data_IF_693748520141
#
_entry.id   IF_693748520141
#
_cell.length_a   1.000
_cell.length_b   1.000
_cell.length_c   1.000
_cell.angle_alpha   90.00
_cell.angle_beta   90.00
_cell.angle_gamma   90.00
#
_symmetry.space_group_name_H-M   'P 1'
#
loop_
_entity.id
_entity.type
_entity.pdbx_description
1 polymer ?
#
# COMPACT_ATOMS: atom_id res chain seq x y z
N UNK A 1 7.74 -3.98 -19.08
CA UNK A 1 7.31 -3.42 -17.70
C UNK A 1 6.22 -2.58 -17.39
N UNK A 2 6.47 -1.50 -18.49
CA UNK A 2 5.45 -0.26 -18.22
C UNK A 2 3.82 -0.89 -18.63
N UNK A 3 3.36 -1.58 -19.88
CA UNK A 3 2.31 -2.29 -20.20
C UNK A 3 1.69 -3.29 -19.48
N UNK A 4 2.63 -4.13 -18.55
CA UNK A 4 2.23 -4.82 -17.50
C UNK A 4 1.84 -3.81 -16.11
N UNK A 5 2.65 -2.87 -16.17
CA UNK A 5 2.05 -2.15 -14.83
C UNK A 5 1.29 -1.08 -15.03
N UNK A 6 0.42 -0.81 -16.15
CA UNK A 6 -0.77 0.08 -16.44
C UNK A 6 -1.81 -1.41 -16.20
N UNK A 7 -1.47 -2.21 -17.20
CA UNK A 7 -2.56 -3.17 -16.58
C UNK A 7 -2.79 -3.51 -15.15
N UNK A 8 -2.11 -3.68 -14.38
CA UNK A 8 -1.90 -3.43 -13.14
C UNK A 8 -2.64 -2.32 -12.24
N UNK A 9 -2.01 -1.26 -12.47
CA UNK A 9 -2.68 -0.45 -12.07
C UNK A 9 -4.26 -0.10 -12.46
N UNK A 10 -4.39 -0.56 -13.51
CA UNK A 10 -5.75 -0.22 -14.13
C UNK A 10 -6.83 -1.25 -13.31
N UNK A 11 -6.40 -2.72 -13.20
CA UNK A 11 -7.24 -3.55 -12.74
C UNK A 11 -7.50 -3.50 -10.62
N UNK A 12 -6.61 -3.12 -10.09
CA UNK A 12 -6.29 -3.68 -8.86
C UNK A 12 -6.75 -2.26 -7.93
N UNK A 13 -7.66 -2.17 -6.73
CA UNK A 13 -7.84 -1.45 -5.95
C UNK A 13 -7.65 -1.76 -4.95
N UNK A 14 -7.45 -0.49 -3.59
CA UNK A 14 -7.09 -0.85 -2.56
C UNK A 14 -8.08 -0.30 -1.27
N UNK A 15 -8.81 -1.29 -0.36
CA UNK A 15 -9.05 -0.84 0.56
C UNK A 15 -8.46 -1.07 1.74
N UNK A 16 -8.24 0.22 2.73
CA UNK A 16 -7.42 -0.16 3.91
C UNK A 16 -8.75 0.16 4.99
N UNK A 17 -8.47 -1.13 6.05
CA UNK A 17 -9.19 -1.39 7.41
C UNK A 17 -8.90 -0.41 8.32
N UNK A 18 -7.80 0.03 8.59
CA UNK A 18 -7.01 0.90 9.96
C UNK A 18 -6.66 1.78 9.43
N UNK A 19 -6.25 2.65 10.44
CA UNK A 19 -5.66 3.70 10.99
C UNK A 19 -4.39 3.90 12.02
N UNK A 20 -4.58 3.07 13.05
CA UNK A 20 -3.10 2.13 13.65
C UNK A 20 -2.05 2.21 12.30
N UNK A 21 -0.50 2.94 12.36
CA UNK A 21 0.03 2.20 12.30
C UNK A 21 0.87 1.25 12.68
N UNK A 22 0.51 0.47 13.70
CA UNK A 22 1.27 -0.65 14.01
C UNK A 22 0.80 -2.25 13.32
N UNK A 23 -0.48 -1.85 13.00
CA UNK A 23 -1.17 -3.15 12.16
C UNK A 23 -1.05 -2.46 10.37
N UNK A 24 -0.80 -2.07 10.17
CA UNK A 24 -0.17 -1.61 8.41
C UNK A 24 0.74 -2.65 8.85
N UNK A 25 0.58 -3.51 7.73
CA UNK A 25 1.61 -4.69 7.14
C UNK A 25 2.74 -4.07 6.52
N UNK A 26 4.14 -4.69 7.50
CA UNK A 26 5.86 -4.85 7.07
C UNK A 26 6.11 -5.78 7.15
N UNK A 27 7.16 -6.37 5.84
CA UNK A 27 7.93 -7.74 5.74
C UNK A 27 9.39 -6.98 5.44
N UNK A 28 10.23 -7.90 6.01
CA UNK A 28 11.86 -7.72 5.92
C UNK A 28 11.72 -7.69 4.51
N UNK A 29 12.73 -7.08 4.26
CA UNK A 29 13.36 -7.32 2.76
C UNK A 29 14.29 -8.72 2.75
N UNK A 30 15.03 -8.94 3.27
CA UNK A 30 15.40 -10.55 3.92
C UNK A 30 14.27 -11.79 3.65
N UNK A 31 13.00 -11.46 4.71
CA UNK A 31 11.86 -12.91 4.64
C UNK A 31 11.42 -12.67 3.04
N UNK A 32 11.41 -11.73 2.38
CA UNK A 32 10.80 -11.63 0.99
C UNK A 32 11.62 -12.16 -0.18
N UNK A 33 13.01 -12.22 -0.16
CA UNK A 33 13.63 -12.87 -0.51
C UNK A 33 14.10 -14.46 -0.44
N UNK A 34 13.74 -14.45 1.02
CA UNK A 34 13.59 -16.06 1.05
C UNK A 34 12.39 -16.92 0.52
N UNK A 35 11.62 -16.36 0.34
CA UNK A 35 9.78 -17.03 0.89
C UNK A 35 9.66 -16.84 -0.75
N UNK A 36 10.36 -15.39 -1.50
CA UNK A 36 10.12 -15.38 -3.16
C UNK A 36 11.11 -15.53 -3.64
N UNK A 37 11.75 -16.86 -3.71
CA UNK A 37 13.22 -16.44 -4.35
C UNK A 37 13.48 -16.65 -5.97
N UNK A 38 14.13 -15.53 -6.58
CA UNK A 38 13.86 -15.74 -7.97
C UNK A 38 14.35 -16.61 -8.96
N UNK A 39 14.80 -17.93 -8.44
CA UNK A 39 14.69 -19.36 -8.98
C UNK A 39 13.67 -20.22 -9.34
N UNK A 40 12.16 -19.70 -8.25
CA UNK A 40 10.82 -20.30 -8.21
C UNK A 40 10.36 -20.09 -9.52
N UNK A 41 10.19 -19.43 -10.12
CA UNK A 41 10.06 -18.04 -11.99
C UNK A 41 11.23 -19.17 -12.42
N UNK A 42 10.70 -20.21 -13.33
CA UNK A 42 11.40 -20.67 -14.10
C UNK A 42 11.25 -20.54 -15.77
N UNK A 43 12.77 -19.49 -16.30
CA UNK A 43 13.24 -19.91 -17.78
C UNK A 43 13.65 -18.30 -18.45
N UNK A 44 12.68 -17.56 -17.82
CA UNK A 44 12.80 -16.41 -18.99
C UNK A 44 13.09 -15.09 -18.77
N UNK A 45 12.30 -14.75 -17.15
CA UNK A 45 13.29 -13.73 -16.15
C UNK A 45 13.68 -14.09 -15.13
N UNK A 46 15.21 -13.18 -15.14
CA UNK A 46 15.78 -13.37 -13.86
C UNK A 46 15.74 -12.15 -13.08
N UNK A 47 14.24 -11.82 -12.66
CA UNK A 47 13.77 -10.52 -12.23
C UNK A 47 13.45 -11.28 -11.11
N UNK A 48 13.93 -10.55 -9.45
CA UNK A 48 13.46 -11.11 -8.66
C UNK A 48 11.84 -10.08 -8.23
N UNK A 49 10.96 -10.63 -7.69
CA UNK A 49 10.04 -9.65 -6.70
C UNK A 49 10.67 -8.32 -6.46
N UNK A 50 11.26 -8.66 -4.96
CA UNK A 50 12.11 -7.47 -4.46
C UNK A 50 12.87 -6.27 -5.32
N UNK A 51 13.30 -7.06 -6.37
CA UNK A 51 13.85 -6.01 -7.79
C UNK A 51 12.23 -4.90 -8.33
N UNK A 52 11.23 -5.94 -8.74
CA UNK A 52 10.31 -5.24 -9.15
C UNK A 52 9.33 -4.01 -7.94
N UNK A 53 9.62 -4.33 -6.86
CA UNK A 53 9.32 -3.17 -5.97
C UNK A 53 10.27 -3.04 -5.74
N UNK A 54 11.64 -2.21 -5.86
CA UNK A 54 12.53 -1.73 -6.06
C UNK A 54 12.30 -0.73 -7.34
N UNK A 55 11.91 -1.34 -8.35
CA UNK A 55 11.85 -0.43 -9.61
C UNK A 55 10.38 0.40 -9.77
N UNK A 56 9.11 -0.32 -9.14
CA UNK A 56 8.12 0.36 -8.71
C UNK A 56 8.34 1.89 -7.65
N UNK A 57 8.97 1.30 -7.08
CA UNK A 57 9.46 2.36 -5.79
C UNK A 57 10.28 3.79 -6.15
N UNK A 58 11.15 2.97 -6.97
CA UNK A 58 12.11 4.55 -7.87
C UNK A 58 11.53 4.86 -8.98
N UNK A 59 10.16 4.24 -9.89
CA UNK A 59 9.53 5.28 -10.61
C UNK A 59 8.41 6.11 -10.04
N UNK A 60 8.27 5.50 -8.78
CA UNK A 60 6.96 6.59 -8.13
C UNK A 60 7.78 7.84 -7.37
N UNK A 61 8.99 7.55 -6.70
CA UNK A 61 10.21 8.66 -6.54
C UNK A 61 10.49 9.68 -7.36
N UNK A 62 10.97 9.24 -9.04
CA UNK A 62 10.74 9.77 -9.89
C UNK A 62 9.82 10.95 -9.59
N UNK A 63 8.72 10.47 -9.83
CA UNK A 63 7.58 11.04 -10.13
C UNK A 63 7.38 12.39 -8.96
N UNK A 64 7.58 11.61 -7.63
CA UNK A 64 7.55 12.83 -6.64
C UNK A 64 8.42 13.62 -6.86
N UNK A 65 9.83 13.24 -6.98
CA UNK A 65 10.94 14.80 -7.58
C UNK A 65 10.34 15.32 -8.40
N UNK A 66 9.85 15.04 -9.72
CA UNK A 66 9.45 15.72 -10.34
C UNK A 66 8.73 16.69 -10.42
N UNK A 67 7.43 16.61 -9.32
CA UNK A 67 6.04 17.42 -8.83
C UNK A 67 6.28 17.99 -8.08
N UNK A 68 7.38 17.65 -6.75
CA UNK A 68 7.46 18.27 -6.12
C UNK A 68 9.24 19.33 -5.82
N UNK A 69 9.58 19.34 -6.91
CA UNK A 69 11.33 19.47 -6.84
C UNK A 69 11.87 20.69 -6.61
N UNK A 70 11.11 21.68 -6.88
CA UNK A 70 10.91 22.96 -5.59
C UNK A 70 10.23 23.31 -4.15
N UNK A 71 9.42 21.97 -3.95
CA UNK A 71 9.14 22.51 -2.44
C UNK A 71 10.24 21.65 -1.31
N UNK A 72 10.36 22.87 -0.34
CA UNK A 72 11.11 22.82 0.48
C UNK A 72 11.50 21.11 1.90
N UNK A 73 10.10 20.69 1.69
CA UNK A 73 9.62 19.60 2.31
C UNK A 73 9.82 18.08 1.52
N UNK A 74 10.50 18.33 0.03
CA UNK A 74 10.08 17.06 -0.86
C UNK A 74 11.09 15.91 -0.41
N UNK A 75 12.17 16.08 0.71
CA UNK A 75 12.38 14.87 1.19
C UNK A 75 11.74 14.23 2.36
N UNK A 76 11.03 15.14 3.05
CA UNK A 76 10.32 14.01 3.81
C UNK A 76 9.23 13.65 2.92
N UNK A 77 8.69 14.39 2.02
CA UNK A 77 7.32 13.75 1.32
C UNK A 77 7.76 12.22 0.26
N UNK A 78 9.22 12.26 -0.02
CA UNK A 78 9.64 10.88 -0.60
C UNK A 78 9.93 9.68 0.82
N UNK A 79 10.52 10.40 1.96
CA UNK A 79 10.58 9.39 2.87
C UNK A 79 9.15 8.94 3.07
N UNK A 80 8.02 9.56 3.41
CA UNK A 80 6.89 9.41 3.81
C UNK A 80 6.03 8.50 2.84
N UNK A 81 6.57 8.15 1.76
CA UNK A 81 5.95 7.69 0.16
C UNK A 81 6.55 6.56 0.02
N UNK A 82 7.86 6.42 0.35
CA UNK A 82 8.40 5.30 0.02
C UNK A 82 8.11 3.79 0.30
N UNK A 83 7.91 2.79 -0.15
CA UNK A 83 7.54 1.20 -0.09
C UNK A 83 8.30 0.77 0.87
N UNK A 84 10.00 1.72 1.04
CA UNK A 84 11.11 0.80 1.88
C UNK A 84 10.77 1.86 3.13
N UNK A 85 10.98 1.09 4.45
CA UNK A 85 11.66 2.16 5.56
C UNK A 85 12.76 2.24 5.64
N UNK A 86 13.19 3.25 6.42
CA UNK A 86 14.96 3.34 6.55
C UNK A 86 15.74 3.31 4.99
N UNK A 87 16.05 4.49 4.71
CA UNK A 87 17.50 4.58 3.77
C UNK A 87 17.06 4.71 2.20
N UNK A 88 16.17 4.40 1.80
CA UNK A 88 16.44 4.71 0.32
C UNK A 88 16.93 5.81 -0.20
N UNK A 89 16.68 6.83 0.48
CA UNK A 89 17.55 8.36 0.16
C UNK A 89 19.10 7.92 0.82
N UNK A 90 19.39 7.35 1.74
CA UNK A 90 20.68 7.61 1.99
C UNK A 90 21.87 6.62 0.94
N UNK A 91 22.20 6.82 -0.04
CA UNK A 91 23.51 6.69 -0.98
C UNK A 91 24.32 5.70 0.30
N UNK A 92 23.99 4.96 1.45
CA UNK A 92 24.42 3.96 2.19
C UNK A 92 24.68 2.44 1.32
N UNK A 93 25.24 2.16 0.08
CA UNK A 93 25.92 0.82 -0.23
C UNK A 93 26.06 -0.07 0.64
N UNK A 94 25.83 0.15 1.86
CA UNK A 94 26.25 -1.37 2.81
C UNK A 94 25.48 -1.16 4.15
N UNK A 95 24.09 -0.54 4.59
CA UNK A 95 23.26 -1.30 5.66
C UNK A 95 22.72 -2.33 5.44
N UNK A 96 23.00 -2.67 6.35
CA UNK A 96 22.57 -4.10 6.39
C UNK A 96 20.65 -4.61 6.02
N UNK A 97 20.89 -5.41 5.13
CA UNK A 97 19.24 -5.57 4.34
C UNK A 97 18.49 -6.37 5.70
N UNK A 98 18.96 -6.09 6.56
CA UNK A 98 18.26 -6.63 7.58
C UNK A 98 17.34 -5.67 8.33
N UNK A 99 17.64 -4.68 8.38
CA UNK A 99 16.55 -3.32 8.90
C UNK A 99 16.14 -2.66 8.11
N UNK A 100 16.07 -3.20 6.64
CA UNK A 100 15.05 -2.73 5.65
C UNK A 100 13.55 -3.32 5.58
N UNK A 101 12.54 -2.70 5.69
CA UNK A 101 11.25 -3.17 5.38
C UNK A 101 10.41 -2.48 4.42
N UNK A 102 9.61 -3.81 3.89
CA UNK A 102 8.65 -3.34 2.51
C UNK A 102 7.42 -3.21 2.95
N UNK A 103 6.93 -1.87 3.48
CA UNK A 103 5.74 -1.31 3.51
C UNK A 103 4.59 -1.88 2.88
N UNK A 104 3.81 -2.55 2.90
CA UNK A 104 3.04 -3.20 2.02
C UNK A 104 1.44 -2.28 1.23
N UNK A 105 1.13 -1.44 2.28
CA UNK A 105 0.12 -0.55 2.31
C UNK A 105 0.74 0.65 1.32
N UNK A 106 1.99 0.55 1.71
CA UNK A 106 2.56 1.88 0.72
C UNK A 106 2.62 1.33 -0.56
N UNK A 107 2.96 0.16 -1.15
CA UNK A 107 3.24 -0.59 -2.40
C UNK A 107 1.66 -0.70 -2.96
N UNK A 108 0.16 -1.38 -2.09
CA UNK A 108 -0.88 -0.84 -2.29
C UNK A 108 -1.31 0.43 -3.00
N UNK A 109 -0.68 1.43 -2.20
CA UNK A 109 -1.71 2.47 -2.13
C UNK A 109 -0.90 3.14 -3.86
N UNK A 110 0.30 2.61 -3.92
CA UNK A 110 1.12 3.25 -5.31
C UNK A 110 0.73 2.08 -6.61
N UNK A 111 0.38 1.16 -6.63
CA UNK A 111 -0.22 -0.16 -7.48
C UNK A 111 -1.19 -0.17 -7.55
N UNK A 112 -2.52 0.88 -7.17
CA UNK A 112 -4.22 0.86 -7.36
C UNK A 112 -4.09 2.35 -8.32
N UNK A 113 -5.32 2.03 -8.88
CA UNK A 113 -5.76 2.75 -9.64
C UNK A 113 -6.45 4.25 -8.33
N UNK A 114 -6.97 3.11 -7.12
CA UNK A 114 -8.20 3.79 -6.28
C UNK A 114 -7.53 3.21 -4.63
N UNK A 115 -7.83 3.88 -3.90
CA UNK A 115 -7.89 3.15 -2.36
C UNK A 115 -9.10 3.86 -1.78
N UNK A 116 -9.48 2.92 -1.25
CA UNK A 116 -10.85 3.41 -0.67
C UNK A 116 -10.39 3.25 1.31
N UNK A 117 -11.80 4.38 1.95
CA UNK A 117 -11.50 3.53 3.07
C UNK A 117 -12.94 3.27 3.61
N UNK A 118 -13.49 3.02 4.52
CA UNK A 118 -14.24 2.04 4.67
C UNK A 118 -15.31 3.19 5.42
N UNK A 119 -15.72 3.86 5.64
CA UNK A 119 -16.82 5.27 6.38
C UNK A 119 -16.08 6.73 5.76
N UNK A 120 -16.93 7.56 6.09
CA UNK A 120 -16.64 9.17 5.33
C UNK A 120 -15.92 9.28 6.45
N UNK A 121 -15.76 9.24 7.86
CA UNK A 121 -14.98 9.35 8.51
C UNK A 121 -13.63 9.23 8.98
N UNK A 122 -13.77 7.96 8.91
CA UNK A 122 -12.23 6.58 7.80
C UNK A 122 -11.22 7.26 6.75
N UNK A 123 -12.51 7.33 6.14
CA UNK A 123 -11.98 8.06 5.13
C UNK A 123 -11.02 9.30 4.89
N UNK A 124 -11.90 10.20 5.89
CA UNK A 124 -10.95 11.51 6.23
C UNK A 124 -9.23 11.55 6.93
N UNK A 125 -9.87 10.42 7.87
CA UNK A 125 -8.23 10.12 8.54
C UNK A 125 -7.10 9.80 8.08
N UNK A 126 -7.82 8.86 6.95
CA UNK A 126 -6.63 8.22 6.07
C UNK A 126 -6.06 9.74 5.30
N UNK A 127 -6.98 10.49 4.81
CA UNK A 127 -6.59 12.11 4.02
C UNK A 127 -5.33 12.22 4.63
N UNK A 128 -6.01 13.04 5.91
CA UNK A 128 -5.20 13.93 7.16
C UNK A 128 -4.28 13.24 7.92
N UNK A 129 -4.20 12.17 7.51
CA UNK A 129 -2.96 11.42 8.64
C UNK A 129 -2.36 10.59 8.23
N UNK A 130 -2.81 9.47 7.81
CA UNK A 130 -2.15 7.81 7.15
C UNK A 130 -1.04 8.18 6.63
N UNK A 131 -2.21 8.60 5.31
CA UNK A 131 -1.77 8.74 3.66
C UNK A 131 -1.52 10.05 3.05
N UNK A 132 -1.48 11.26 4.35
CA UNK A 132 -1.48 12.66 3.81
C UNK A 132 -0.56 12.91 2.50
N UNK A 133 0.71 12.57 2.80
CA UNK A 133 1.67 12.97 1.67
C UNK A 133 0.92 12.03 0.62
N UNK A 134 0.44 10.77 0.77
CA UNK A 134 0.12 9.96 -0.49
C UNK A 134 -1.28 11.43 -1.51
N UNK A 135 -2.23 11.66 -0.42
CA UNK A 135 -2.81 12.76 -0.67
C UNK A 135 -2.18 13.92 -1.37
N UNK A 136 -1.23 14.50 -0.80
CA UNK A 136 -0.50 15.84 -1.67
C UNK A 136 -0.07 15.53 -3.06
N UNK A 137 0.94 14.01 -3.42
CA UNK A 137 1.11 13.75 -4.97
C UNK A 137 0.31 12.65 -5.80
N UNK A 138 -0.73 12.65 -5.36
CA UNK A 138 -1.96 11.61 -6.01
C UNK A 138 -3.24 12.32 -5.64
N UNK A 139 -3.97 13.30 -5.28
CA UNK A 139 -4.99 14.62 -4.81
C UNK A 139 -6.13 13.22 -5.50
N UNK A 140 -7.20 13.25 -4.97
CA UNK A 140 -8.22 12.46 -4.88
C UNK A 140 -8.22 11.04 -5.49
N UNK A 141 -7.37 10.14 -4.89
CA UNK A 141 -6.71 8.87 -5.03
C UNK A 141 -8.00 8.12 -4.23
N UNK A 142 -7.84 8.83 -3.11
CA UNK A 142 -8.64 8.03 -1.65
C UNK A 142 -10.01 8.63 -1.60
N UNK A 143 -10.67 7.59 -1.69
CA UNK A 143 -11.94 8.19 -2.05
C UNK A 143 -12.83 7.22 -0.53
N UNK A 144 -14.45 7.45 -0.43
CA UNK A 144 -14.61 7.00 0.55
C UNK A 144 -15.79 5.50 -0.39
N UNK A 145 -15.91 4.20 0.59
CA UNK A 145 -16.61 3.58 0.40
C UNK A 145 -17.15 3.02 1.41
N UNK A 146 -18.39 3.11 1.73
CA UNK A 146 -18.73 2.82 3.10
C UNK A 146 -19.31 1.39 3.16
N UNK A 147 -18.91 0.84 4.06
CA UNK A 147 -19.19 -0.83 4.07
C UNK A 147 -20.82 -0.82 4.33
N UNK A 148 -20.81 -1.72 3.82
CA UNK A 148 -22.04 -2.44 4.20
C UNK A 148 -23.07 -3.59 5.69
N UNK A 149 -23.85 -3.55 5.92
CA UNK A 149 -24.29 -3.76 6.80
C UNK A 149 -25.60 -4.94 6.47
N UNK A 150 -25.45 -6.17 7.09
CA UNK A 150 -26.55 -7.15 7.55
C UNK A 150 -27.00 -7.73 8.82
N UNK A 151 -28.09 -6.59 9.34
CA UNK A 151 -27.81 -6.72 11.11
C UNK A 151 -29.00 -8.22 11.00
N UNK A 152 -30.15 -8.33 9.99
CA UNK A 152 -30.74 -9.46 10.09
C UNK A 152 -29.82 -11.01 10.13
N UNK A 153 -29.04 -10.76 9.27
CA UNK A 153 -27.94 -12.01 9.06
C UNK A 153 -27.41 -12.38 9.80
N UNK A 154 -26.35 -11.40 10.47
CA UNK A 154 -26.18 -11.08 12.32
C UNK A 154 -26.87 -11.83 13.24
N UNK A 155 -28.09 -10.93 13.44
CA UNK A 155 -28.97 -11.56 14.36
C UNK A 155 -29.21 -12.99 14.24
N UNK A 156 -29.79 -13.51 13.18
CA UNK A 156 -29.84 -15.28 12.64
C UNK A 156 -28.99 -16.07 13.19
N UNK A 157 -27.42 -15.11 12.59
CA UNK A 157 -26.11 -16.83 12.84
C UNK A 157 -25.78 -16.43 14.48
N UNK A 158 -25.95 -15.27 15.16
CA UNK A 158 -25.80 -15.01 16.54
C UNK A 158 -26.48 -15.70 17.24
N UNK A 159 -28.00 -16.16 16.98
CA UNK A 159 -28.95 -16.25 17.95
C UNK A 159 -29.76 -17.07 17.00
N UNK A 160 -29.63 -18.52 16.92
CA UNK A 160 -30.57 -18.89 15.56
C UNK A 160 -31.66 -19.30 16.29
N UNK A 161 -32.15 -19.80 17.99
CA UNK A 161 -33.41 -19.45 18.48
C UNK A 161 -34.32 -18.48 18.29
N UNK A 162 -33.78 -17.21 17.60
CA UNK A 162 -34.90 -16.05 17.45
C UNK A 162 -35.02 -16.18 15.58
N UNK A 163 -34.51 -17.12 15.10
CA UNK A 163 -35.05 -17.23 13.70
C UNK A 163 -36.20 -17.31 13.42
N UNK A 164 -37.62 -18.41 14.81
CA UNK A 164 -38.75 -18.17 14.62
C UNK A 164 -39.35 -16.99 14.83
N UNK A 165 -38.74 -15.98 14.86
CA UNK A 165 -39.92 -14.96 15.68
C UNK A 165 -39.66 -13.62 14.42
N UNK A 166 -38.54 -14.41 13.39
CA UNK A 166 -38.18 -13.07 12.04
C UNK A 166 -38.88 -13.95 10.97
N UNK A 167 -39.14 -15.25 10.93
CA UNK A 167 -39.67 -15.79 9.67
C UNK A 167 -40.93 -15.60 9.73
#
# INVERSE_FOLDING_TARGET
>A
YEEAWELVTGCFAYTNHTVMSEALETWSLEMMEAVLPWWAWRACVRVSITQIIFDINWSFMQLVQREFQHDPALLEIMGATSIFTNDANKRVRKLVRRDVQVQMAHLCVIGSHVVNGVSELHTRILRESVFRRFEQVTPGKIINITNGITPRRWLLQCNPCADHLFA
#
